data_IF_216200645101
#
_entry.id   IF_216200645101
#
_cell.length_a   1.000
_cell.length_b   1.000
_cell.length_c   1.000
_cell.angle_alpha   90.00
_cell.angle_beta   90.00
_cell.angle_gamma   90.00
#
_symmetry.space_group_name_H-M   'P 1'
#
loop_
_entity.id
_entity.type
_entity.pdbx_description
1 polymer ?
#
# COMPACT_ATOMS: atom_id res chain seq x y z
N UNK A 1 -7.53 9.46 3.71
CA UNK A 1 -7.44 8.37 4.75
C UNK A 1 -5.65 8.75 5.83
N UNK A 2 -5.94 8.31 6.45
CA UNK A 2 -4.33 8.08 7.69
C UNK A 2 -4.47 6.91 8.12
N UNK A 3 -3.51 6.00 7.60
CA UNK A 3 -3.12 4.83 8.27
C UNK A 3 -2.70 4.74 9.46
N UNK A 4 -2.21 5.62 10.03
CA UNK A 4 -1.99 5.69 12.30
C UNK A 4 -3.48 5.38 12.62
N UNK A 5 -4.74 5.87 11.59
CA UNK A 5 -5.92 6.04 12.73
C UNK A 5 -6.61 4.55 12.52
N UNK A 6 -6.75 3.57 13.65
CA UNK A 6 -7.44 2.66 13.76
C UNK A 6 -8.50 2.46 12.99
N UNK A 7 -9.59 3.47 13.46
CA UNK A 7 -11.23 3.36 13.11
C UNK A 7 -11.16 4.04 11.85
N UNK A 8 -10.40 4.73 10.90
CA UNK A 8 -10.26 4.84 9.35
C UNK A 8 -9.61 3.38 8.45
N UNK A 9 -8.78 2.36 9.18
CA UNK A 9 -8.36 1.52 8.90
C UNK A 9 -9.23 0.37 8.71
N UNK A 10 -9.61 0.40 10.01
CA UNK A 10 -10.97 -1.10 9.90
C UNK A 10 -12.27 -0.17 8.80
N UNK A 11 -12.38 0.91 8.66
CA UNK A 11 -13.08 1.86 7.66
C UNK A 11 -13.10 0.66 5.87
N UNK A 12 -11.49 1.06 6.22
CA UNK A 12 -11.06 0.34 4.69
C UNK A 12 -11.60 -0.86 4.66
N UNK A 13 -10.86 -1.76 5.60
CA UNK A 13 -11.64 -3.31 5.74
C UNK A 13 -12.84 -3.38 5.66
N UNK A 14 -14.25 -2.97 6.10
CA UNK A 14 -14.94 -2.84 5.92
C UNK A 14 -15.74 -2.58 4.63
N UNK A 15 -15.23 -1.35 3.90
CA UNK A 15 -15.13 -1.02 2.27
C UNK A 15 -14.88 -2.53 1.56
N UNK A 16 -13.84 -3.07 2.31
CA UNK A 16 -13.60 -4.24 0.87
C UNK A 16 -14.27 -5.43 1.42
N UNK A 17 -14.81 -5.71 2.11
CA UNK A 17 -16.03 -6.78 2.60
C UNK A 17 -16.94 -6.56 1.85
N UNK A 18 -17.40 -5.43 1.89
CA UNK A 18 -18.99 -4.86 1.32
C UNK A 18 -18.90 -5.28 -0.32
N UNK A 19 -17.92 -4.65 -1.02
CA UNK A 19 -17.55 -4.95 -2.65
C UNK A 19 -16.94 -6.00 -2.79
N UNK A 20 -17.45 -6.78 -3.03
CA UNK A 20 -16.67 -8.53 -3.19
C UNK A 20 -16.00 -8.67 -4.25
N UNK A 21 -16.26 -8.10 -5.61
CA UNK A 21 -15.92 -7.93 -6.76
C UNK A 21 -14.95 -6.79 -7.56
N UNK A 22 -14.58 -6.06 -5.76
CA UNK A 22 -13.42 -5.12 -6.75
C UNK A 22 -12.52 -5.18 -7.11
N UNK A 23 -12.21 -5.03 -8.15
CA UNK A 23 -10.89 -4.89 -9.32
C UNK A 23 -10.08 -4.16 -9.21
N UNK A 24 -10.13 -2.34 -8.88
CA UNK A 24 -9.48 -1.38 -8.73
C UNK A 24 -8.97 -0.66 -7.33
N UNK A 25 -8.63 -0.83 -6.78
CA UNK A 25 -8.77 -0.05 -5.46
C UNK A 25 -7.44 1.25 -5.24
N UNK A 26 -8.30 2.57 -5.34
CA UNK A 26 -7.47 3.94 -5.31
C UNK A 26 -7.69 4.46 -3.80
N UNK A 27 -6.20 4.56 -3.03
CA UNK A 27 -6.45 4.53 -1.18
C UNK A 27 -5.77 6.05 -1.48
N UNK A 28 -6.59 7.08 -1.49
CA UNK A 28 -6.03 8.91 -1.11
C UNK A 28 -5.41 8.56 0.31
N UNK A 29 -4.13 9.25 0.83
CA UNK A 29 -3.43 9.45 1.52
C UNK A 29 -3.45 10.71 2.29
N UNK A 30 -4.02 11.09 3.29
CA UNK A 30 -3.31 12.40 4.06
C UNK A 30 -2.44 12.30 4.88
N UNK A 31 -1.16 13.05 5.11
CA UNK A 31 -0.92 13.12 6.16
C UNK A 31 -1.42 13.26 7.30
N UNK A 32 -0.72 11.96 8.12
CA UNK A 32 -1.30 12.21 10.13
C UNK A 32 -0.56 13.09 10.52
N UNK A 33 -1.85 13.62 11.36
CA UNK A 33 -1.00 14.99 12.32
C UNK A 33 -0.11 14.25 13.63
N UNK A 34 0.71 15.17 13.94
CA UNK A 34 1.69 14.46 14.69
C UNK A 34 2.02 13.77 15.70
N UNK A 35 0.40 13.59 16.33
CA UNK A 35 0.09 12.83 17.17
C UNK A 35 -0.72 11.67 17.34
N UNK A 36 -0.97 11.13 16.00
CA UNK A 36 -1.46 9.77 15.72
C UNK A 36 -0.74 8.43 16.27
N UNK A 37 -1.20 8.27 17.58
CA UNK A 37 -0.73 6.83 18.07
C UNK A 37 -0.45 5.58 16.65
N UNK A 38 0.50 4.75 16.80
CA UNK A 38 1.32 4.58 15.91
C UNK A 38 0.60 2.83 16.07
N UNK A 39 -0.52 2.81 16.01
CA UNK A 39 -1.49 1.68 16.50
C UNK A 39 -1.62 0.49 15.80
N UNK A 40 -1.81 1.51 14.66
CA UNK A 40 -1.85 0.23 13.39
C UNK A 40 -0.72 -0.13 12.64
N UNK A 41 -0.44 -1.88 13.52
CA UNK A 41 0.54 -2.48 13.05
C UNK A 41 0.81 -3.48 12.50
N UNK A 42 1.64 -4.31 11.87
CA UNK A 42 1.89 -5.44 11.04
C UNK A 42 0.39 -6.63 12.09
N UNK A 43 0.00 -6.11 13.84
CA UNK A 43 -1.03 -7.28 14.17
C UNK A 43 -1.96 -6.56 13.71
N UNK A 44 -3.08 -5.33 13.58
CA UNK A 44 -3.99 -5.31 13.01
C UNK A 44 -4.17 -5.70 11.59
N UNK A 45 -3.12 -6.44 10.43
CA UNK A 45 -3.35 -6.61 9.14
C UNK A 45 -3.76 -8.11 9.24
N UNK A 46 -2.23 -8.68 10.62
CA UNK A 46 -2.70 -10.44 10.56
C UNK A 46 -4.19 -10.73 11.02
N UNK A 47 -4.48 -9.97 12.24
CA UNK A 47 -6.13 -9.94 12.78
C UNK A 47 -7.51 -9.95 11.62
N UNK A 48 -6.81 -8.69 10.99
CA UNK A 48 -7.74 -8.38 9.81
C UNK A 48 -8.10 -10.01 8.93
N UNK A 49 -7.35 -10.69 8.84
CA UNK A 49 -6.94 -11.88 7.60
C UNK A 49 -7.17 -11.39 6.21
N UNK A 50 -7.12 -12.39 5.50
CA UNK A 50 -7.97 -12.68 4.26
C UNK A 50 -8.72 -12.10 3.79
N UNK A 51 -8.91 -11.06 3.40
CA UNK A 51 -10.43 -10.31 2.37
C UNK A 51 -10.37 -10.98 1.36
N UNK A 52 -11.67 -11.70 0.78
CA UNK A 52 -12.37 -12.74 -0.65
C UNK A 52 -11.98 -11.49 -1.60
N UNK A 53 -12.41 -10.27 -1.54
CA UNK A 53 -12.31 -9.17 -2.36
C UNK A 53 -10.74 -9.03 -2.79
N UNK A 54 -9.67 -9.00 -2.00
CA UNK A 54 -8.64 -8.32 -2.12
C UNK A 54 -8.07 -9.88 -2.65
N UNK A 55 -8.34 -10.69 -2.33
CA UNK A 55 -7.72 -12.47 -2.85
C UNK A 55 -7.91 -12.42 -3.77
N UNK A 56 -9.08 -12.70 -4.67
CA UNK A 56 -10.09 -13.19 -5.80
C UNK A 56 -9.79 -12.39 -7.27
N UNK A 57 -10.26 -11.19 -6.68
CA UNK A 57 -10.55 -9.93 -7.58
C UNK A 57 -9.85 -8.85 -7.57
N UNK A 58 -9.14 -8.24 -6.44
CA UNK A 58 -8.31 -7.21 -6.25
C UNK A 58 -7.09 -6.84 -7.74
N UNK A 59 -7.08 -6.39 -8.86
CA UNK A 59 -6.15 -6.66 -10.04
C UNK A 59 -5.43 -5.34 -9.96
N UNK A 60 -5.83 -4.25 -9.34
CA UNK A 60 -4.97 -3.38 -9.47
C UNK A 60 -5.12 -2.78 -7.93
N UNK A 61 -3.45 -1.86 -7.76
CA UNK A 61 -4.02 -1.01 -6.91
C UNK A 61 -3.07 0.36 -6.43
N UNK A 62 -3.52 1.54 -6.10
CA UNK A 62 -3.40 2.94 -6.04
C UNK A 62 -2.98 3.29 -4.74
N UNK A 63 -1.97 3.27 -4.16
CA UNK A 63 -1.62 4.60 -3.39
C UNK A 63 -1.30 5.83 -3.68
N UNK A 64 -2.02 7.12 -3.53
CA UNK A 64 -1.48 8.19 -3.48
C UNK A 64 -1.10 9.22 -2.15
N UNK A 65 -0.07 9.85 -2.23
CA UNK A 65 0.87 10.81 -1.51
C UNK A 65 1.50 9.98 -0.96
N UNK A 66 2.65 9.17 -1.67
CA UNK A 66 3.70 8.60 -0.75
C UNK A 66 4.65 9.39 -0.18
N UNK A 67 5.00 9.23 0.81
CA UNK A 67 6.33 10.01 1.10
C UNK A 67 7.18 9.15 1.57
N UNK A 68 7.22 7.99 2.06
CA UNK A 68 7.90 6.74 2.70
C UNK A 68 7.78 6.76 4.42
N UNK A 69 6.42 7.04 4.51
CA UNK A 69 6.00 7.01 6.28
C UNK A 69 5.72 5.48 6.27
N UNK A 70 6.23 4.95 7.38
CA UNK A 70 6.45 3.61 8.14
C UNK A 70 4.86 3.54 8.17
N UNK A 71 3.57 3.90 8.67
CA UNK A 71 2.27 3.45 8.99
C UNK A 71 1.76 2.89 7.57
N UNK A 72 2.06 3.07 6.48
CA UNK A 72 1.94 2.95 5.35
C UNK A 72 2.13 1.46 4.64
N UNK A 73 3.33 1.22 4.98
CA UNK A 73 4.02 -0.44 4.94
C UNK A 73 3.40 -1.18 5.36
N UNK A 74 2.40 -1.61 6.38
CA UNK A 74 2.17 -3.05 7.08
C UNK A 74 0.54 -3.10 6.11
N UNK A 75 0.18 -2.20 5.43
CA UNK A 75 -0.84 -2.46 4.45
C UNK A 75 -1.15 -2.50 2.93
N UNK A 76 0.48 -2.16 2.52
CA UNK A 76 1.33 -2.63 1.31
C UNK A 76 1.59 -4.10 1.21
N UNK A 77 2.05 -4.51 2.39
CA UNK A 77 2.30 -5.89 2.69
C UNK A 77 1.52 -6.65 2.93
N UNK A 78 0.15 -6.01 3.40
CA UNK A 78 -1.16 -6.82 3.68
C UNK A 78 -1.31 -7.46 2.20
N UNK A 79 -1.37 -6.13 1.15
CA UNK A 79 -2.21 -6.38 -0.44
C UNK A 79 -1.25 -7.07 -0.94
N UNK A 80 -0.07 -7.18 -0.78
CA UNK A 80 1.11 -7.94 -1.86
C UNK A 80 0.76 -9.40 -1.29
N UNK A 81 0.79 -9.91 0.27
CA UNK A 81 0.75 -10.71 0.53
C UNK A 81 -1.02 -12.03 0.28
N UNK A 82 -1.54 -11.19 0.02
CA UNK A 82 -3.10 -11.89 0.22
C UNK A 82 -4.07 -11.67 -0.87
N UNK A 83 -3.09 -10.65 -2.07
CA UNK A 83 -3.81 -10.75 -3.66
C UNK A 83 -3.72 -11.42 -4.66
N UNK A 84 -4.42 -12.40 -4.45
CA UNK A 84 -4.40 -13.29 -5.60
C UNK A 84 -3.61 -13.45 -7.14
N UNK A 85 -4.26 -12.59 -7.37
CA UNK A 85 -4.99 -11.91 -8.87
C UNK A 85 -4.36 -10.64 -9.00
N UNK A 86 -3.16 -9.68 -8.28
CA UNK A 86 -2.94 -8.23 -8.36
C UNK A 86 -2.02 -8.70 -9.08
N UNK A 87 -2.21 -7.76 -10.54
CA UNK A 87 -1.87 -7.35 -11.62
C UNK A 87 -0.41 -5.84 -11.55
N UNK A 88 -1.00 -5.20 -10.70
CA UNK A 88 -0.60 -4.03 -10.53
C UNK A 88 -0.77 -3.43 -9.21
N UNK A 89 0.66 -2.62 -8.76
CA UNK A 89 0.64 -1.83 -7.18
C UNK A 89 1.26 -0.62 -7.77
N UNK A 90 0.57 0.55 -8.03
CA UNK A 90 1.10 1.66 -8.18
C UNK A 90 1.63 2.26 -6.86
N UNK A 91 2.05 3.24 -6.52
CA UNK A 91 2.85 3.89 -5.72
C UNK A 91 3.25 5.61 -6.08
N UNK A 92 1.92 5.94 -6.01
CA UNK A 92 2.47 7.57 -6.18
C UNK A 92 2.98 8.25 -5.06
N UNK A 93 3.97 9.14 -5.85
CA UNK A 93 4.97 10.03 -4.98
C UNK A 93 4.21 11.19 -4.65
N UNK A 94 3.85 12.33 -3.62
CA UNK A 94 3.66 13.35 -3.55
C UNK A 94 4.31 13.94 -4.47
N UNK A 95 3.78 15.12 -5.38
CA UNK A 95 4.00 15.96 -6.41
C UNK A 95 5.35 17.13 -5.72
N UNK A 96 6.74 17.37 -5.76
CA UNK A 96 7.42 18.09 -5.83
C UNK A 96 9.04 17.05 -5.70
N UNK A 97 10.48 18.01 -4.98
CA UNK A 97 11.26 17.13 -4.71
C UNK A 97 10.86 16.80 -2.91
N UNK A 98 10.85 15.60 -2.37
CA UNK A 98 11.23 14.99 -1.58
C UNK A 98 12.02 15.00 -1.17
N UNK A 99 12.58 15.13 0.31
CA UNK A 99 13.62 15.62 0.64
C UNK A 99 14.67 14.06 0.66
N UNK A 100 15.68 13.96 0.70
CA UNK A 100 16.90 12.87 1.04
C UNK A 100 16.19 12.05 1.51
N UNK A 101 15.84 12.14 2.90
CA UNK A 101 15.36 11.45 3.79
C UNK A 101 14.16 10.87 3.65
N UNK A 102 13.37 11.38 2.95
CA UNK A 102 11.55 10.59 2.44
C UNK A 102 12.11 10.13 1.17
N UNK A 103 13.32 10.31 0.08
CA UNK A 103 13.74 9.46 -1.25
C UNK A 103 14.07 7.89 -0.41
N UNK A 104 14.97 8.04 0.28
CA UNK A 104 15.46 6.78 1.05
C UNK A 104 14.58 5.91 1.16
N UNK A 105 13.48 6.44 2.74
CA UNK A 105 12.40 5.57 3.39
C UNK A 105 11.27 5.08 2.17
N UNK A 106 11.57 6.06 0.64
CA UNK A 106 10.81 5.36 -0.44
C UNK A 106 11.35 4.29 -1.07
N UNK A 107 12.78 4.27 -1.59
CA UNK A 107 13.72 3.20 -1.52
C UNK A 107 13.64 1.95 -0.86
N UNK A 108 13.73 2.34 0.23
CA UNK A 108 14.28 1.33 1.31
C UNK A 108 12.95 0.07 1.54
N UNK A 109 11.57 0.75 1.09
CA UNK A 109 10.17 0.38 1.08
C UNK A 109 10.14 -0.28 -0.42
N UNK A 110 10.53 0.23 -0.88
CA UNK A 110 10.07 0.01 -2.31
C UNK A 110 11.07 -1.11 -2.56
N UNK A 111 12.17 -1.41 -1.56
CA UNK A 111 13.01 -2.78 -1.95
C UNK A 111 12.32 -4.14 -0.93
N UNK A 112 11.42 -3.46 0.10
CA UNK A 112 10.94 -4.25 1.11
C UNK A 112 9.99 -4.95 0.61
N UNK A 113 9.08 -3.94 -0.39
CA UNK A 113 7.80 -4.65 -1.02
C UNK A 113 8.34 -5.82 -2.41
N UNK A 114 9.46 -5.26 -2.84
CA UNK A 114 9.86 -6.20 -4.08
C UNK A 114 10.90 -7.68 -3.64
N UNK A 115 11.37 -7.83 -2.00
CA UNK A 115 11.20 -8.63 -1.56
C UNK A 115 10.17 -9.47 -0.53
N UNK A 116 8.96 -9.24 -0.44
CA UNK A 116 7.56 -9.71 -0.43
C UNK A 116 7.49 -10.96 -1.17
N UNK A 117 6.69 -11.83 -0.06
CA UNK A 117 6.26 -12.76 -1.16
C UNK A 117 4.91 -12.72 -1.61
N UNK A 118 4.99 -12.14 -3.09
CA UNK A 118 3.48 -11.76 -3.28
C UNK A 118 2.69 -13.23 -3.79
N UNK A 119 1.54 -13.06 -3.44
CA UNK A 119 0.29 -14.29 -3.60
C UNK A 119 0.22 -14.31 -4.70
N UNK A 120 0.20 -13.35 -5.80
CA UNK A 120 -0.29 -13.58 -7.26
C UNK A 120 1.10 -14.19 -8.25
N UNK A 121 2.09 -14.07 -7.58
CA UNK A 121 3.15 -14.68 -8.53
C UNK A 121 3.77 -13.32 -8.63
N UNK A 122 5.14 -13.66 -8.95
CA UNK A 122 6.00 -12.40 -9.00
C UNK A 122 6.01 -11.36 -9.86
N UNK A 123 5.27 -10.30 -9.18
CA UNK A 123 4.68 -9.07 -9.62
C UNK A 123 6.19 -8.35 -9.18
N UNK A 124 7.60 -8.44 -9.70
CA UNK A 124 8.16 -8.07 -9.92
C UNK A 124 8.25 -6.78 -10.76
N UNK A 125 7.66 -6.31 -11.57
CA UNK A 125 7.16 -5.76 -12.98
C UNK A 125 6.56 -4.58 -12.75
N UNK A 126 5.91 -4.46 -11.50
CA UNK A 126 4.77 -3.67 -11.94
C UNK A 126 4.63 -2.20 -10.54
N UNK A 127 5.31 -2.18 -9.43
CA UNK A 127 5.57 -1.52 -8.59
C UNK A 127 6.10 -0.38 -8.99
N UNK A 128 5.07 0.55 -9.39
CA UNK A 128 5.40 1.97 -10.08
C UNK A 128 5.52 3.03 -9.26
N UNK A 129 6.77 3.63 -8.66
CA UNK A 129 6.81 4.53 -7.85
C UNK A 129 7.03 6.02 -8.66
N UNK A 130 5.66 6.40 -9.15
CA UNK A 130 5.87 7.53 -10.14
C UNK A 130 5.98 8.56 -9.60
N UNK A 131 7.04 9.86 -9.65
CA UNK A 131 7.43 10.98 -8.95
C UNK A 131 9.16 10.77 -8.39
N UNK A 132 10.03 9.59 -9.16
CA UNK A 132 11.20 9.49 -8.90
C UNK A 132 11.76 9.90 -10.26
N UNK A 133 12.73 10.73 -10.39
CA UNK A 133 13.02 11.11 -11.46
C UNK A 133 14.39 10.01 -11.55
N UNK A 134 14.03 8.58 -12.78
CA UNK A 134 14.97 7.67 -12.68
C UNK A 134 14.08 6.58 -12.54
N UNK A 135 13.49 5.73 -13.99
CA UNK A 135 13.26 4.38 -14.08
C UNK A 135 11.83 3.91 -13.59
N UNK A 136 10.97 3.84 -14.09
CA UNK A 136 10.13 2.43 -14.66
C UNK A 136 10.49 2.29 -16.09
N UNK A 137 11.06 1.59 -16.46
CA UNK A 137 10.95 1.16 -17.75
C UNK A 137 10.26 -0.32 -17.67
N UNK A 138 8.97 -0.45 -18.95
CA UNK A 138 7.98 -1.51 -18.99
C UNK A 138 8.71 -3.14 -19.24
#
# INVERSE_FOLDING_TARGET
>A
MCFGIRNEVKMLTIFLRCYPNIETLHVQTEEAPEFTTNDVNTKFWQETGPIESVKSHLKTMVLHVFQGEQSKLPFLMFISENAGVLEQMVIKLKAGRLPAPALRAVADKRKDLLSAKWSSGAVGAAICCSGLRGSCTA
#
